data_IF_459141808920
#
_entry.id   IF_459141808920
#
_cell.length_a   1.000
_cell.length_b   1.000
_cell.length_c   1.000
_cell.angle_alpha   90.00
_cell.angle_beta   90.00
_cell.angle_gamma   90.00
#
_symmetry.space_group_name_H-M   'P 1'
#
loop_
_entity.id
_entity.type
_entity.pdbx_description
1 polymer ?
#
# COMPACT_ATOMS: atom_id res chain seq x y z
N UNK A 1 -28.53 42.85 -30.53
CA UNK A 1 -26.93 43.65 -29.81
C UNK A 1 -26.81 42.66 -29.37
N UNK A 2 -26.13 42.10 -29.52
CA UNK A 2 -25.08 41.11 -29.28
C UNK A 2 -24.42 40.92 -27.90
N UNK A 3 -24.55 40.10 -26.66
CA UNK A 3 -23.64 39.89 -25.41
C UNK A 3 -22.57 38.78 -26.25
N UNK A 4 -21.50 39.03 -26.33
CA UNK A 4 -19.99 38.00 -26.31
C UNK A 4 -19.51 37.61 -25.15
N UNK A 5 -19.35 36.22 -25.19
CA UNK A 5 -18.61 35.31 -24.32
C UNK A 5 -16.93 35.75 -24.16
N UNK A 6 -16.65 35.99 -22.60
CA UNK A 6 -15.53 36.09 -22.30
C UNK A 6 -15.35 34.92 -21.49
N UNK A 7 -14.28 34.53 -22.30
CA UNK A 7 -13.39 32.87 -22.04
C UNK A 7 -12.08 33.33 -21.36
N UNK A 8 -12.21 33.24 -19.83
CA UNK A 8 -10.97 33.76 -18.87
C UNK A 8 -10.04 32.67 -19.33
N UNK A 9 -9.12 33.00 -20.01
CA UNK A 9 -7.62 32.51 -19.84
C UNK A 9 -6.94 31.94 -18.97
N UNK A 10 -6.91 30.22 -18.86
CA UNK A 10 -6.26 29.26 -17.75
C UNK A 10 -4.84 29.69 -17.78
N UNK A 11 -4.66 30.61 -16.38
CA UNK A 11 -3.28 30.74 -16.07
C UNK A 11 -2.20 29.92 -15.68
N UNK A 12 -0.86 29.85 -16.69
CA UNK A 12 -0.03 29.42 -16.77
C UNK A 12 0.49 29.36 -15.00
N UNK A 13 0.71 28.40 -14.02
CA UNK A 13 1.47 28.36 -13.08
C UNK A 13 2.85 28.30 -13.14
N UNK A 14 3.57 29.32 -12.90
CA UNK A 14 5.08 29.31 -13.02
C UNK A 14 5.40 28.26 -12.14
N UNK A 15 6.55 28.28 -12.46
CA UNK A 15 7.26 26.84 -12.39
C UNK A 15 8.31 27.47 -11.02
N UNK A 16 8.10 27.03 -9.69
CA UNK A 16 9.05 27.84 -8.85
C UNK A 16 10.57 27.39 -8.82
N UNK A 17 11.17 27.93 -9.78
CA UNK A 17 12.62 27.70 -9.59
C UNK A 17 13.56 26.74 -8.34
N UNK A 18 13.76 25.72 -8.47
CA UNK A 18 14.05 24.98 -7.16
C UNK A 18 15.55 25.17 -7.95
N UNK A 19 16.32 25.99 -6.30
CA UNK A 19 17.65 26.01 -6.74
C UNK A 19 18.65 25.41 -6.25
N UNK A 20 18.45 24.25 -7.20
CA UNK A 20 19.58 23.28 -7.75
C UNK A 20 20.21 23.74 -9.12
N UNK A 21 21.31 24.49 -8.94
CA UNK A 21 21.97 25.00 -9.94
C UNK A 21 23.04 23.59 -10.82
N UNK A 22 22.54 22.85 -11.06
CA UNK A 22 23.25 21.96 -11.80
C UNK A 22 21.91 21.60 -13.27
N UNK A 23 22.49 22.07 -14.40
CA UNK A 23 22.08 22.19 -15.23
C UNK A 23 21.37 20.19 -15.96
N UNK A 24 20.37 19.95 -15.55
CA UNK A 24 19.75 18.78 -16.33
C UNK A 24 19.83 18.90 -17.70
N UNK A 25 20.74 17.70 -18.65
CA UNK A 25 20.64 17.34 -20.05
C UNK A 25 19.62 17.14 -20.44
N UNK A 26 19.54 17.52 -21.82
CA UNK A 26 18.31 17.06 -22.57
C UNK A 26 17.85 15.53 -23.07
N UNK A 27 17.18 14.95 -22.55
CA UNK A 27 16.58 13.74 -22.95
C UNK A 27 15.55 13.80 -23.74
N UNK A 28 16.14 13.66 -25.04
CA UNK A 28 14.98 13.32 -26.70
C UNK A 28 14.22 11.79 -26.04
N UNK A 29 12.75 11.29 -26.30
CA UNK A 29 13.07 9.96 -25.61
C UNK A 29 12.01 9.26 -27.06
N UNK A 30 12.48 8.31 -28.15
CA UNK A 30 11.82 7.49 -28.91
C UNK A 30 11.12 6.68 -27.48
N UNK A 31 10.14 6.36 -27.55
CA UNK A 31 8.80 5.55 -26.58
C UNK A 31 9.77 4.23 -26.42
N UNK A 32 10.23 3.92 -25.17
CA UNK A 32 10.91 2.39 -25.66
C UNK A 32 9.36 1.43 -25.61
N UNK A 33 10.02 0.14 -25.92
CA UNK A 33 9.40 -0.76 -26.31
C UNK A 33 8.62 -1.15 -25.05
N UNK A 34 7.08 -1.51 -24.74
CA UNK A 34 6.68 -1.26 -23.35
C UNK A 34 7.26 -3.17 -22.84
N UNK A 35 7.49 -2.60 -21.76
CA UNK A 35 8.45 -3.78 -21.03
C UNK A 35 7.82 -5.14 -20.67
N UNK A 36 8.26 -6.18 -21.07
CA UNK A 36 7.34 -7.15 -20.80
C UNK A 36 8.12 -8.46 -20.19
N UNK A 37 7.75 -9.38 -18.88
CA UNK A 37 7.39 -10.30 -18.22
C UNK A 37 8.18 -11.64 -19.37
N UNK A 38 9.23 -12.17 -18.90
CA UNK A 38 10.38 -12.88 -19.38
C UNK A 38 9.65 -14.28 -19.44
N UNK A 39 10.49 -15.21 -20.21
CA UNK A 39 9.48 -16.61 -20.36
C UNK A 39 9.74 -17.37 -19.06
N UNK A 40 10.70 -17.28 -18.71
CA UNK A 40 10.79 -17.21 -17.52
C UNK A 40 10.61 -16.55 -15.97
N UNK A 41 9.32 -15.94 -16.33
CA UNK A 41 9.10 -14.94 -15.20
C UNK A 41 7.94 -15.77 -14.13
N UNK A 42 7.74 -15.19 -12.71
CA UNK A 42 6.78 -15.69 -12.03
C UNK A 42 5.50 -15.73 -12.50
N UNK A 43 4.70 -16.82 -12.10
CA UNK A 43 3.26 -16.81 -12.33
C UNK A 43 2.33 -15.11 -11.89
N UNK A 44 1.60 -15.12 -12.79
CA UNK A 44 0.80 -13.63 -11.92
C UNK A 44 -1.06 -13.79 -12.31
N UNK A 45 -1.16 -13.23 -11.91
CA UNK A 45 -3.20 -12.89 -12.01
C UNK A 45 -3.85 -12.76 -13.70
N UNK A 46 -4.30 -14.16 -14.21
CA UNK A 46 -4.73 -13.89 -15.28
C UNK A 46 -3.90 -14.79 -16.42
N UNK A 47 -2.98 -15.73 -15.74
CA UNK A 47 -1.80 -17.22 -16.33
C UNK A 47 -3.18 -17.84 -15.91
N UNK A 48 -2.60 -19.01 -17.15
CA UNK A 48 -2.93 -19.89 -17.16
C UNK A 48 -2.70 -20.96 -16.19
N UNK A 49 -2.86 -22.00 -15.44
CA UNK A 49 -2.02 -23.33 -14.88
C UNK A 49 -2.63 -24.03 -14.77
N UNK A 50 -2.65 -25.28 -15.40
CA UNK A 50 -3.35 -26.82 -15.65
C UNK A 50 -4.66 -26.06 -15.87
N UNK A 51 -5.12 -25.43 -17.32
CA UNK A 51 -6.35 -24.75 -17.21
C UNK A 51 -7.27 -23.97 -16.53
N UNK A 52 -6.51 -23.71 -15.79
CA UNK A 52 -7.39 -22.70 -14.84
C UNK A 52 -6.92 -21.34 -14.70
N UNK A 53 -7.75 -20.55 -14.87
CA UNK A 53 -6.98 -19.04 -14.72
C UNK A 53 -6.71 -18.43 -13.31
N UNK A 54 -5.15 -18.02 -13.08
CA UNK A 54 -4.75 -18.06 -12.17
C UNK A 54 -5.52 -16.74 -11.05
N UNK A 55 -5.92 -17.02 -10.06
CA UNK A 55 -6.32 -15.20 -9.33
C UNK A 55 -5.57 -15.09 -8.68
N UNK A 56 -4.79 -15.22 -7.67
CA UNK A 56 -3.76 -15.04 -6.88
C UNK A 56 -3.40 -16.07 -6.07
N UNK A 57 -2.37 -15.78 -4.79
CA UNK A 57 -1.64 -16.79 -3.66
C UNK A 57 -2.48 -16.64 -2.37
N UNK A 58 -3.03 -17.91 -1.65
CA UNK A 58 -2.26 -18.01 -0.68
C UNK A 58 -1.42 -18.36 0.40
N UNK A 59 -1.48 -18.74 1.57
CA UNK A 59 -0.28 -18.94 2.66
C UNK A 59 -0.76 -19.61 3.47
N UNK A 60 0.01 -20.85 3.40
CA UNK A 60 -0.54 -22.28 4.51
C UNK A 60 1.09 -21.88 5.26
N UNK A 61 0.90 -21.43 6.78
CA UNK A 61 1.98 -21.17 7.74
C UNK A 61 3.11 -22.48 7.85
N UNK A 62 4.46 -22.37 7.86
CA UNK A 62 5.21 -23.71 8.07
C UNK A 62 5.06 -24.04 9.71
N UNK A 63 5.35 -25.60 9.39
CA UNK A 63 5.72 -25.91 10.92
C UNK A 63 6.15 -24.98 11.61
N UNK A 64 5.91 -25.00 13.22
CA UNK A 64 6.84 -24.39 14.23
C UNK A 64 7.97 -24.41 14.13
N UNK A 65 8.92 -23.62 13.94
CA UNK A 65 10.46 -23.55 13.89
C UNK A 65 10.95 -23.39 12.60
N UNK A 66 10.15 -23.59 11.55
CA UNK A 66 10.57 -23.23 9.98
C UNK A 66 10.53 -22.69 9.33
N UNK A 67 11.21 -21.42 8.85
CA UNK A 67 11.48 -20.51 7.95
C UNK A 67 10.13 -20.64 7.05
N UNK A 68 9.70 -19.38 6.53
CA UNK A 68 8.72 -19.10 6.12
C UNK A 68 9.79 -18.98 4.33
N UNK A 69 9.10 -19.23 3.03
CA UNK A 69 9.27 -19.60 1.75
C UNK A 69 8.16 -20.43 1.13
N UNK A 70 8.56 -20.26 -0.13
CA UNK A 70 7.85 -20.50 -1.40
C UNK A 70 6.91 -21.48 -1.69
N UNK A 71 7.90 -22.56 -0.71
CA UNK A 71 6.85 -23.58 -0.98
C UNK A 71 5.42 -23.87 -0.28
N UNK A 72 4.97 -22.65 0.73
CA UNK A 72 4.06 -22.55 1.54
C UNK A 72 2.94 -21.40 0.96
N UNK A 73 3.70 -21.16 -0.23
CA UNK A 73 2.59 -20.44 -1.15
C UNK A 73 1.25 -21.81 -1.67
N UNK A 74 0.12 -20.80 -1.54
CA UNK A 74 -0.67 -21.82 -2.75
C UNK A 74 -1.32 -21.06 -4.04
N UNK A 75 -1.37 -21.77 -5.17
CA UNK A 75 -1.85 -21.08 -6.07
C UNK A 75 -3.20 -21.04 -6.19
N UNK A 76 -3.93 -19.95 -6.11
CA UNK A 76 -5.58 -19.94 -6.55
C UNK A 76 -5.96 -19.89 -7.48
N UNK A 77 -7.29 -19.92 -7.83
CA UNK A 77 -7.82 -20.19 -9.36
C UNK A 77 -8.96 -19.65 -9.25
N UNK A 78 -10.01 -19.43 -10.44
CA UNK A 78 -11.64 -19.45 -9.97
C UNK A 78 -12.46 -20.35 -8.98
N UNK A 79 -11.82 -21.77 -9.24
CA UNK A 79 -12.26 -22.86 -8.69
C UNK A 79 -12.17 -22.44 -6.95
N UNK A 80 -11.54 -21.86 -6.73
CA UNK A 80 -11.31 -21.96 -5.25
C UNK A 80 -11.59 -20.28 -4.34
N UNK A 81 -12.67 -19.60 -5.26
CA UNK A 81 -13.90 -18.52 -4.81
C UNK A 81 -14.62 -19.13 -3.89
N UNK A 82 -14.74 -17.97 -2.59
CA UNK A 82 -15.24 -18.10 -1.45
C UNK A 82 -14.49 -19.42 -0.73
N UNK A 83 -13.86 -19.99 -1.24
CA UNK A 83 -13.05 -21.35 -0.18
C UNK A 83 -12.86 -20.09 1.34
N UNK A 84 -12.75 -21.52 2.56
CA UNK A 84 -12.72 -20.69 3.78
C UNK A 84 -10.94 -21.34 4.00
N UNK A 85 -10.14 -21.96 3.16
CA UNK A 85 -8.53 -22.05 3.56
C UNK A 85 -8.09 -22.06 2.33
N UNK A 86 -6.82 -21.82 2.06
CA UNK A 86 -6.09 -22.24 1.01
C UNK A 86 -6.62 -23.65 -0.10
N UNK A 87 -6.28 -23.82 -1.35
CA UNK A 87 -5.89 -25.15 -1.73
C UNK A 87 -4.54 -25.87 -1.30
N UNK A 88 -4.45 -26.96 -1.13
CA UNK A 88 -3.07 -28.28 -1.42
C UNK A 88 -2.50 -27.80 -2.63
N UNK A 89 -2.41 -26.54 -3.14
CA UNK A 89 -1.98 -26.16 -5.04
C UNK A 89 -0.52 -25.84 -4.87
N UNK A 90 0.37 -25.85 -4.94
CA UNK A 90 1.73 -25.48 -4.96
C UNK A 90 1.85 -24.40 -6.40
N UNK A 91 2.77 -23.29 -5.91
CA UNK A 91 2.82 -22.12 -7.12
C UNK A 91 4.24 -22.68 -8.03
N UNK A 92 3.50 -22.99 -9.00
CA UNK A 92 5.28 -23.16 -9.85
C UNK A 92 6.19 -22.19 -10.16
N UNK A 93 7.58 -22.40 -9.82
CA UNK A 93 8.33 -21.03 -10.46
C UNK A 93 8.60 -20.96 -11.49
N UNK A 94 8.15 -20.86 -12.44
CA UNK A 94 7.81 -20.24 -13.72
C UNK A 94 6.70 -20.45 -14.19
N UNK A 95 6.27 -19.49 -15.00
CA UNK A 95 4.57 -19.07 -15.78
C UNK A 95 4.86 -20.58 -16.59
N UNK A 96 4.09 -21.14 -17.15
CA UNK A 96 3.67 -21.74 -17.91
C UNK A 96 4.04 -21.36 -19.55
N UNK A 97 4.41 -22.38 -20.56
CA UNK A 97 4.25 -21.46 -21.79
C UNK A 97 2.66 -21.44 -22.67
N UNK A 98 1.93 -21.03 -21.73
CA UNK A 98 0.59 -20.45 -22.61
C UNK A 98 0.11 -18.91 -22.37
N UNK A 99 -0.33 -18.97 -24.06
CA UNK A 99 -1.11 -17.48 -24.35
C UNK A 99 -1.97 -16.95 -23.03
N UNK A 100 -1.13 -15.53 -22.87
CA UNK A 100 -1.50 -14.61 -21.36
C UNK A 100 -1.08 -13.64 -21.49
N UNK A 101 -1.70 -12.24 -21.07
CA UNK A 101 -0.76 -11.29 -20.62
C UNK A 101 0.83 -11.10 -20.68
N UNK A 102 1.55 -11.11 -20.67
CA UNK A 102 2.86 -10.32 -21.16
C UNK A 102 3.38 -9.23 -20.12
N UNK A 103 2.33 -8.40 -20.10
CA UNK A 103 2.43 -6.73 -19.67
C UNK A 103 2.88 -6.97 -18.24
N UNK A 104 4.01 -6.60 -17.70
CA UNK A 104 4.30 -5.91 -16.06
C UNK A 104 3.03 -5.24 -15.85
N UNK A 105 2.42 -5.56 -14.13
CA UNK A 105 1.51 -5.14 -13.98
C UNK A 105 0.71 -3.43 -14.32
N UNK A 106 2.35 -2.27 -13.64
CA UNK A 106 1.59 -0.87 -14.07
C UNK A 106 1.37 -0.90 -15.57
N UNK A 107 2.08 -2.02 -16.23
CA UNK A 107 1.09 -1.59 -18.00
C UNK A 107 -0.09 -1.95 -18.65
N UNK A 108 -0.51 -2.62 -17.41
CA UNK A 108 -2.00 -2.90 -17.42
C UNK A 108 -2.97 -1.79 -16.82
N UNK A 109 -2.55 -0.91 -16.60
CA UNK A 109 -3.20 0.37 -15.96
C UNK A 109 -3.32 1.21 -17.31
N UNK A 110 -4.22 2.49 -16.99
CA UNK A 110 -4.55 3.24 -17.93
C UNK A 110 -3.20 4.55 -18.22
N UNK A 111 -2.84 4.97 -18.89
CA UNK A 111 -1.16 5.69 -19.17
C UNK A 111 -1.29 7.29 -18.31
N UNK A 112 -2.50 7.27 -17.90
CA UNK A 112 -2.49 8.57 -16.67
C UNK A 112 -2.14 8.19 -15.50
N UNK A 113 -2.31 7.19 -15.27
CA UNK A 113 -2.04 6.31 -14.02
C UNK A 113 -0.79 5.89 -13.63
N UNK A 114 0.26 6.11 -14.49
CA UNK A 114 1.50 6.19 -14.10
C UNK A 114 2.11 7.32 -15.19
N UNK A 115 2.80 7.91 -14.44
CA UNK A 115 3.79 9.08 -14.60
C UNK A 115 5.22 9.21 -14.11
N UNK A 116 6.12 9.81 -15.08
CA UNK A 116 7.46 9.62 -14.63
C UNK A 116 7.66 10.39 -13.46
N UNK A 117 8.15 10.17 -12.60
CA UNK A 117 8.98 10.66 -11.16
C UNK A 117 9.06 12.36 -11.04
N UNK A 118 9.85 12.63 -12.28
CA UNK A 118 10.14 13.84 -12.73
C UNK A 118 8.92 14.63 -13.23
N UNK A 119 7.83 14.33 -13.90
CA UNK A 119 7.20 15.35 -13.95
C UNK A 119 6.52 15.59 -12.75
N UNK A 120 6.09 15.02 -11.58
CA UNK A 120 5.36 15.56 -10.40
C UNK A 120 6.45 16.44 -9.75
N UNK A 121 8.15 15.98 -9.33
CA UNK A 121 9.14 16.53 -8.88
C UNK A 121 10.33 16.12 -9.17
N UNK A 122 10.69 17.25 -9.60
CA UNK A 122 12.15 17.07 -10.76
C UNK A 122 13.39 16.19 -9.48
N UNK A 123 12.97 17.05 -8.05
CA UNK A 123 13.81 16.11 -7.16
C UNK A 123 13.52 15.08 -6.78
N UNK A 124 12.33 14.05 -6.83
CA UNK A 124 11.47 13.48 -6.34
C UNK A 124 12.10 11.85 -6.60
N UNK A 125 13.19 11.64 -7.74
CA UNK A 125 14.26 10.32 -8.05
C UNK A 125 15.24 10.78 -7.10
N UNK A 126 15.81 12.16 -6.94
CA UNK A 126 16.70 11.85 -6.00
C UNK A 126 16.87 11.49 -4.42
N UNK A 127 15.60 12.14 -4.24
CA UNK A 127 14.77 12.52 -2.76
C UNK A 127 14.47 10.90 -2.36
N UNK A 128 13.87 9.89 -3.28
CA UNK A 128 13.98 8.89 -2.47
C UNK A 128 15.34 7.86 -2.49
N UNK A 129 16.27 7.83 -3.79
CA UNK A 129 17.68 7.40 -3.39
C UNK A 129 18.45 8.06 -2.00
N UNK A 130 18.08 9.36 -1.80
CA UNK A 130 18.77 9.78 -0.58
C UNK A 130 17.72 9.14 1.07
N UNK A 131 16.39 8.36 0.92
CA UNK A 131 16.25 8.14 1.55
C UNK A 131 16.14 6.32 1.66
N UNK A 132 16.52 5.54 1.00
CA UNK A 132 17.03 4.21 0.61
C UNK A 132 18.51 4.63 1.02
N UNK A 133 19.36 5.29 0.69
CA UNK A 133 20.77 5.51 1.15
C UNK A 133 20.92 6.06 2.53
N UNK A 134 19.85 6.42 3.22
CA UNK A 134 20.40 6.63 4.38
C UNK A 134 20.38 6.02 5.67
N UNK A 135 22.02 6.16 5.99
CA UNK A 135 22.13 5.15 6.85
C UNK A 135 22.42 5.37 8.48
N UNK A 136 21.50 6.14 8.80
CA UNK A 136 20.72 6.44 9.99
C UNK A 136 19.63 5.52 10.05
N UNK A 137 18.72 5.48 8.76
CA UNK A 137 17.16 4.94 8.61
C UNK A 137 17.69 3.31 9.19
N UNK A 138 16.66 2.71 9.83
CA UNK A 138 16.37 1.18 10.50
C UNK A 138 16.64 0.24 8.56
N UNK A 139 15.84 0.68 7.94
CA UNK A 139 15.97 0.18 6.27
C UNK A 139 17.12 -0.39 5.71
N UNK A 140 18.41 0.78 5.94
CA UNK A 140 19.39 1.08 5.09
C UNK A 140 19.70 -0.24 4.77
N UNK A 141 20.36 -0.81 5.30
CA UNK A 141 21.12 -1.94 5.12
C UNK A 141 20.47 -3.22 4.60
N UNK A 142 19.07 -3.19 4.32
CA UNK A 142 18.23 -4.20 4.15
C UNK A 142 17.40 -4.17 2.68
N UNK A 143 17.01 -3.04 2.73
CA UNK A 143 16.02 -2.57 1.51
C UNK A 143 16.67 -2.88 0.17
N UNK A 144 17.81 -2.08 0.02
CA UNK A 144 18.97 -2.48 -1.45
C UNK A 144 18.90 -3.91 -2.03
N UNK A 145 19.49 -4.84 -0.70
CA UNK A 145 19.85 -5.96 -0.89
C UNK A 145 18.52 -6.93 -1.38
N UNK A 146 17.48 -6.69 -0.70
CA UNK A 146 16.53 -7.13 -0.78
C UNK A 146 15.71 -6.92 -2.14
N UNK A 147 15.25 -5.90 -2.48
CA UNK A 147 15.10 -5.53 -3.46
C UNK A 147 15.37 -5.93 -4.97
N UNK A 148 16.74 -5.42 -5.23
CA UNK A 148 17.73 -5.93 -6.44
C UNK A 148 17.45 -7.84 -6.01
N UNK A 149 17.41 -8.34 -5.06
CA UNK A 149 17.15 -10.17 -5.15
C UNK A 149 15.84 -10.78 -5.27
N UNK A 150 14.73 -9.70 -5.25
CA UNK A 150 13.29 -9.75 -5.24
C UNK A 150 13.37 -9.56 -6.85
N UNK A 151 14.02 -8.42 -7.58
CA UNK A 151 13.87 -7.62 -8.86
C UNK A 151 14.38 -8.91 -9.57
N UNK A 152 15.73 -9.25 -9.72
CA UNK A 152 16.66 -10.36 -10.38
C UNK A 152 15.70 -11.69 -10.28
N UNK A 153 14.79 -11.79 -9.42
CA UNK A 153 13.75 -13.40 -9.31
C UNK A 153 12.42 -12.71 -10.55
N UNK A 154 12.47 -11.67 -11.32
CA UNK A 154 11.51 -11.40 -12.09
C UNK A 154 10.36 -10.76 -11.33
N UNK A 155 10.43 -10.34 -10.17
CA UNK A 155 9.27 -9.72 -9.38
C UNK A 155 9.07 -8.81 -9.18
N UNK A 156 7.85 -7.61 -9.61
CA UNK A 156 7.85 -6.28 -9.06
C UNK A 156 7.86 -6.01 -7.97
N UNK A 157 8.18 -4.67 -7.36
CA UNK A 157 8.66 -3.91 -6.13
C UNK A 157 8.46 -2.65 -6.27
N UNK A 158 7.66 -2.01 -4.93
CA UNK A 158 7.04 -0.78 -5.02
C UNK A 158 7.23 -0.16 -3.67
N UNK A 159 7.44 0.79 -3.36
CA UNK A 159 7.54 1.89 -2.11
C UNK A 159 6.29 1.83 -2.04
N UNK A 160 5.31 1.96 -1.16
CA UNK A 160 3.74 1.99 -0.98
C UNK A 160 3.22 2.78 0.23
N UNK A 161 2.41 3.36 0.83
CA UNK A 161 1.61 3.67 2.09
C UNK A 161 2.51 5.22 2.49
N UNK A 162 2.71 4.90 4.03
CA UNK A 162 3.24 6.29 4.32
C UNK A 162 4.67 7.08 3.45
N UNK A 163 5.29 6.17 3.21
CA UNK A 163 6.56 6.46 2.89
C UNK A 163 5.90 7.05 1.42
N UNK A 164 5.40 6.51 0.71
CA UNK A 164 4.75 7.01 -0.84
C UNK A 164 4.41 8.24 -0.80
N UNK A 165 3.33 8.64 0.02
CA UNK A 165 2.39 9.43 0.10
C UNK A 165 3.23 10.84 0.90
N UNK A 166 4.15 10.86 2.02
CA UNK A 166 5.04 12.06 2.50
C UNK A 166 5.86 12.30 1.13
N UNK A 167 6.26 11.21 0.57
CA UNK A 167 7.97 11.61 -0.77
C UNK A 167 6.79 12.48 -1.57
N UNK A 168 5.65 12.14 -2.15
CA UNK A 168 4.60 13.01 -3.11
C UNK A 168 4.19 14.00 -2.54
N UNK A 169 4.19 14.51 -1.14
CA UNK A 169 4.11 15.66 -0.34
C UNK A 169 4.95 16.42 -0.11
N UNK A 170 4.47 18.10 -0.06
CA UNK A 170 5.55 19.11 0.16
C UNK A 170 6.50 18.89 1.56
N UNK A 171 6.57 17.59 2.71
CA UNK A 171 7.05 17.24 3.41
C UNK A 171 8.31 16.93 3.36
N UNK A 172 8.64 15.89 1.94
CA UNK A 172 9.64 15.37 1.62
C UNK A 172 10.24 14.39 2.59
N UNK A 173 11.52 13.66 2.50
CA UNK A 173 11.97 12.83 3.15
C UNK A 173 11.75 12.24 4.18
N UNK A 174 11.81 13.67 4.96
CA UNK A 174 12.06 13.93 6.75
C UNK A 174 10.61 13.93 7.59
N UNK A 175 9.85 13.47 6.72
CA UNK A 175 8.44 12.72 7.00
C UNK A 175 7.86 11.39 6.72
N UNK A 176 8.63 10.55 6.09
CA UNK A 176 9.22 9.56 5.88
C UNK A 176 9.28 8.69 7.64
N UNK A 177 8.66 7.97 8.06
CA UNK A 177 9.18 7.22 9.31
C UNK A 177 9.35 5.93 9.73
N UNK A 178 8.61 4.90 8.62
CA UNK A 178 8.52 3.42 8.31
C UNK A 178 8.54 3.24 6.68
N UNK A 179 9.18 2.11 6.12
CA UNK A 179 9.66 1.96 4.72
C UNK A 179 8.71 0.91 4.58
N UNK A 180 7.14 0.92 4.02
CA UNK A 180 6.57 -0.34 3.35
C UNK A 180 6.44 -0.67 1.64
N UNK A 181 7.06 -1.46 1.27
CA UNK A 181 6.53 -1.93 0.18
C UNK A 181 5.32 -3.42 -0.31
N UNK A 182 5.15 -2.85 -1.42
CA UNK A 182 4.24 -3.92 -2.01
C UNK A 182 4.99 -4.39 -3.48
N UNK A 183 4.54 -5.69 -4.25
CA UNK A 183 4.70 -6.64 -5.06
C UNK A 183 4.04 -7.22 -5.53
N UNK A 184 4.81 -8.19 -6.67
CA UNK A 184 3.83 -9.59 -7.36
C UNK A 184 4.64 -10.61 -6.32
N UNK A 185 5.53 -10.39 -5.83
CA UNK A 185 6.17 -11.71 -4.97
C UNK A 185 4.74 -12.31 -3.60
N UNK A 186 4.97 -13.37 -3.61
CA UNK A 186 3.63 -13.82 -2.96
C UNK A 186 4.74 -14.09 -1.50
N UNK A 187 3.87 -13.99 -0.60
CA UNK A 187 4.27 -13.75 0.84
C UNK A 187 5.56 -14.82 1.02
N UNK A 188 5.20 -16.02 1.29
CA UNK A 188 6.38 -17.47 0.87
C UNK A 188 7.73 -16.98 0.25
N UNK A 189 7.50 -16.59 -0.62
CA UNK A 189 8.28 -16.28 -1.63
C UNK A 189 9.11 -14.75 -1.75
N UNK A 190 8.71 -14.09 -1.59
CA UNK A 190 9.20 -12.59 -0.89
C UNK A 190 10.16 -13.17 0.14
N UNK A 191 9.58 -14.12 1.75
CA UNK A 191 10.11 -14.15 3.25
C UNK A 191 11.57 -15.07 2.03
N UNK A 192 11.35 -15.98 1.16
CA UNK A 192 12.64 -16.43 1.15
C UNK A 192 13.66 -15.84 0.25
N UNK A 193 13.18 -14.85 -0.61
CA UNK A 193 14.08 -13.67 -1.58
C UNK A 193 15.02 -13.05 -0.59
N UNK A 194 14.01 -12.49 0.26
CA UNK A 194 14.62 -11.76 1.32
C UNK A 194 15.60 -11.94 2.62
N UNK A 195 15.43 -13.31 2.93
CA UNK A 195 16.62 -14.44 3.28
C UNK A 195 17.52 -14.52 3.26
N UNK A 196 17.33 -14.91 1.81
CA UNK A 196 18.80 -15.12 0.55
C UNK A 196 19.46 -14.24 0.43
N UNK A 197 18.81 -12.81 0.27
CA UNK A 197 19.33 -11.77 -0.20
C UNK A 197 20.27 -11.50 1.29
N UNK A 198 19.72 -11.51 2.42
CA UNK A 198 20.44 -11.18 3.56
C UNK A 198 21.81 -11.84 3.99
N UNK A 199 21.36 -13.29 3.64
CA UNK A 199 22.08 -14.28 3.85
C UNK A 199 23.84 -14.35 2.85
N UNK A 200 22.89 -13.46 1.70
CA UNK A 200 24.43 -13.74 0.70
C UNK A 200 24.95 -11.56 0.95
N UNK A 201 24.47 -11.11 1.62
CA UNK A 201 25.45 -9.53 1.77
C UNK A 201 26.09 -10.12 2.82
N UNK A 202 25.95 -11.13 4.16
CA UNK A 202 27.01 -11.17 4.73
C UNK A 202 27.20 -10.11 5.96
N UNK A 203 26.59 -9.10 6.37
CA UNK A 203 26.49 -8.07 7.40
C UNK A 203 25.12 -8.29 7.64
N UNK A 204 24.13 -8.93 7.40
CA UNK A 204 22.74 -9.12 7.61
C UNK A 204 22.36 -10.47 7.41
N UNK A 205 22.94 -11.57 7.76
CA UNK A 205 22.51 -12.81 7.95
C UNK A 205 21.84 -13.07 9.15
N UNK A 206 22.10 -12.38 10.40
CA UNK A 206 21.32 -12.45 11.45
C UNK A 206 19.81 -12.73 11.51
N UNK A 207 19.69 -11.17 10.43
CA UNK A 207 17.81 -10.47 11.12
C UNK A 207 16.97 -11.60 10.20
N UNK A 208 15.84 -11.52 10.84
CA UNK A 208 14.69 -12.82 10.59
C UNK A 208 13.52 -12.41 9.95
N UNK A 209 13.10 -12.97 9.04
CA UNK A 209 11.84 -12.94 8.24
C UNK A 209 10.54 -13.72 9.33
N UNK A 210 9.47 -12.87 9.47
CA UNK A 210 8.18 -13.55 9.59
C UNK A 210 6.99 -13.28 8.52
N UNK A 211 6.33 -14.12 8.25
CA UNK A 211 5.04 -13.62 7.71
C UNK A 211 3.89 -14.09 8.69
N UNK A 212 3.02 -13.28 8.60
CA UNK A 212 1.74 -13.05 9.50
C UNK A 212 0.99 -13.78 8.53
N UNK A 213 0.32 -15.08 9.53
CA UNK A 213 -0.81 -15.63 8.45
C UNK A 213 -2.31 -14.80 8.11
N UNK A 214 -2.66 -13.88 9.25
CA UNK A 214 -3.43 -13.07 8.88
C UNK A 214 -3.82 -12.06 8.22
N UNK A 215 -2.50 -11.75 7.93
CA UNK A 215 -1.97 -10.08 6.92
C UNK A 215 -1.27 -10.59 5.77
N UNK A 216 -0.93 -11.94 5.69
CA UNK A 216 0.34 -11.60 4.53
C UNK A 216 1.56 -11.10 4.97
N UNK A 217 1.70 -10.06 5.45
CA UNK A 217 2.11 -8.90 5.94
C UNK A 217 3.85 -10.03 6.03
N UNK A 218 5.01 -9.38 5.52
CA UNK A 218 6.30 -10.36 5.79
C UNK A 218 7.11 -9.16 6.52
N UNK A 219 7.50 -9.33 7.41
CA UNK A 219 8.36 -8.28 8.22
C UNK A 219 9.83 -8.73 8.26
N UNK A 220 10.97 -8.02 7.98
CA UNK A 220 12.37 -8.22 8.41
C UNK A 220 12.40 -6.96 9.54
N UNK A 221 13.12 -8.04 10.88
CA UNK A 221 13.10 -7.58 11.75
C UNK A 221 14.93 -7.54 12.13
N UNK A 222 15.20 -6.93 13.12
CA UNK A 222 16.29 -6.80 13.62
C UNK A 222 16.81 -8.32 14.29
N UNK A 223 18.06 -8.45 14.75
CA UNK A 223 18.35 -9.73 15.69
C UNK A 223 17.24 -9.72 16.82
N UNK A 224 17.54 -8.42 17.56
CA UNK A 224 16.33 -8.65 18.95
C UNK A 224 14.89 -9.07 18.52
N UNK A 225 14.69 -9.22 17.34
CA UNK A 225 12.80 -9.24 17.01
C UNK A 225 11.86 -7.95 17.53
N UNK A 226 12.66 -7.25 17.60
CA UNK A 226 11.67 -5.96 18.78
C UNK A 226 11.60 -5.29 17.71
N UNK A 227 12.20 -4.55 16.87
CA UNK A 227 12.16 -3.65 15.63
C UNK A 227 11.68 -3.84 14.09
N UNK A 228 10.43 -3.74 13.59
CA UNK A 228 10.37 -4.13 12.14
C UNK A 228 11.61 -3.21 11.49
N UNK A 229 12.31 -3.80 10.87
CA UNK A 229 13.34 -2.59 9.76
C UNK A 229 12.75 -2.68 8.73
N UNK A 230 11.52 -3.53 7.60
CA UNK A 230 10.78 -3.20 6.42
C UNK A 230 9.76 -4.63 6.65
N UNK A 231 8.85 -3.52 5.93
CA UNK A 231 7.61 -4.32 5.75
C UNK A 231 7.46 -4.54 3.98
N UNK A 232 6.66 -5.90 3.90
CA UNK A 232 6.33 -6.05 2.53
C UNK A 232 5.06 -6.71 2.94
N UNK A 233 4.33 -6.52 1.99
CA UNK A 233 2.50 -6.78 1.41
C UNK A 233 2.74 -7.07 -0.18
N UNK A 234 2.33 -8.25 -0.22
CA UNK A 234 1.88 -8.74 -1.57
C UNK A 234 0.68 -7.95 -2.40
N UNK A 235 0.34 -7.56 -3.33
CA UNK A 235 -0.90 -7.25 -3.78
C UNK A 235 -2.20 -7.74 -3.21
N UNK A 236 -2.72 -7.06 -2.64
CA UNK A 236 -4.14 -7.71 -2.14
C UNK A 236 -5.23 -8.06 -2.88
N UNK A 237 -5.94 -9.39 -2.60
CA UNK A 237 -6.78 -10.06 -3.68
C UNK A 237 -8.35 -10.41 -2.85
N UNK A 238 -9.36 -9.50 -2.81
CA UNK A 238 -10.71 -10.43 -2.42
C UNK A 238 -11.27 -11.58 -3.38
N UNK A 239 -12.22 -11.87 -2.37
CA UNK A 239 -13.06 -13.29 -3.53
C UNK A 239 -12.49 -14.48 -2.54
N UNK A 240 -11.74 -14.19 -1.14
CA UNK A 240 -11.56 -15.57 -0.30
C UNK A 240 -11.80 -15.28 1.06
N UNK A 241 -12.01 -16.84 1.63
CA UNK A 241 -12.27 -16.53 3.42
C UNK A 241 -10.95 -16.50 4.24
N UNK A 242 -10.20 -16.37 3.62
CA UNK A 242 -8.66 -16.07 4.42
C UNK A 242 -7.98 -14.89 3.68
N UNK A 243 -7.09 -14.28 4.05
CA UNK A 243 -6.03 -13.40 3.28
C UNK A 243 -5.60 -13.93 2.16
N UNK A 244 -5.54 -13.20 1.12
CA UNK A 244 -4.82 -13.63 -0.20
C UNK A 244 -4.34 -12.47 -0.72
N UNK A 245 -3.37 -12.53 -1.59
CA UNK A 245 -2.22 -11.72 -2.56
C UNK A 245 -2.15 -11.97 -3.96
N UNK A 246 -2.13 -11.44 -4.61
CA UNK A 246 -2.48 -11.62 -6.37
C UNK A 246 -1.26 -10.03 -7.47
N UNK A 247 -1.55 -10.35 -8.05
CA UNK A 247 -0.86 -9.50 -9.09
C UNK A 247 -0.95 -7.96 -9.76
N UNK A 248 -2.80 -7.54 -9.40
CA UNK A 248 -3.77 -6.60 -10.12
C UNK A 248 -3.34 -5.95 -9.14
N UNK A 249 -2.84 -4.59 -9.84
CA UNK A 249 -2.56 -2.96 -8.81
C UNK A 249 -4.02 -2.49 -8.73
N UNK A 250 -4.92 -2.81 -9.63
CA UNK A 250 -6.30 -2.10 -9.55
C UNK A 250 -7.63 -2.55 -8.22
N UNK A 251 -6.65 -3.90 -8.17
CA UNK A 251 -7.59 -4.71 -7.32
C UNK A 251 -6.82 -4.40 -6.00
N UNK A 252 -5.83 -4.08 -5.69
CA UNK A 252 -4.68 -3.90 -4.40
C UNK A 252 -5.33 -2.47 -4.04
N UNK A 253 -5.29 -1.48 -4.93
CA UNK A 253 -6.27 -0.42 -4.59
C UNK A 253 -7.57 -0.28 -3.93
N UNK A 254 -8.10 -0.99 -4.76
CA UNK A 254 -9.72 -0.59 -3.54
C UNK A 254 -9.51 -1.63 -1.88
N UNK A 255 -8.40 -2.16 -1.86
CA UNK A 255 -8.71 -2.95 -0.20
C UNK A 255 -7.86 -1.99 0.40
N UNK A 256 -7.28 -0.76 0.11
CA UNK A 256 -6.46 -0.47 0.57
C UNK A 256 -7.54 1.08 1.32
N UNK A 257 -7.21 1.82 2.31
CA UNK A 257 -7.97 2.38 3.48
C UNK A 257 -8.49 3.68 2.49
N UNK A 258 -7.10 4.42 2.11
CA UNK A 258 -7.85 5.54 1.30
C UNK A 258 -6.94 5.52 -0.11
N UNK A 259 -7.59 6.41 -1.20
CA UNK A 259 -7.39 6.31 -2.57
C UNK A 259 -5.26 6.92 -2.45
N UNK A 260 -5.21 7.78 -1.56
CA UNK A 260 -3.64 8.46 -0.63
C UNK A 260 -2.40 7.60 -0.78
N UNK A 261 -3.24 6.25 0.10
CA UNK A 261 -2.64 5.58 -0.03
C UNK A 261 -1.97 3.92 -0.29
N UNK A 262 -3.05 4.68 -1.79
CA UNK A 262 -2.98 3.47 -2.79
C UNK A 262 -1.42 4.28 -4.10
N UNK A 263 -1.28 5.28 -3.56
CA UNK A 263 -0.13 5.33 -4.37
C UNK A 263 1.12 4.60 -4.28
N UNK A 264 1.87 4.59 -5.08
CA UNK A 264 3.06 3.55 -5.33
C UNK A 264 4.34 4.41 -5.85
N UNK A 265 5.29 4.27 -5.67
CA UNK A 265 6.60 4.28 -6.08
C UNK A 265 8.06 3.08 -6.73
N UNK A 266 7.63 3.37 -7.95
CA UNK A 266 8.82 2.31 -8.26
C UNK A 266 10.13 3.45 -8.43
N UNK A 267 11.07 3.12 -7.49
CA UNK A 267 12.15 3.38 -7.14
C UNK A 267 13.17 3.34 -8.16
N UNK A 268 13.29 1.71 -8.96
CA UNK A 268 14.01 1.59 -10.00
C UNK A 268 13.65 2.32 -11.44
N UNK A 269 12.85 2.48 -11.73
CA UNK A 269 12.43 3.38 -12.85
C UNK A 269 11.78 4.47 -12.88
N UNK A 270 12.03 5.21 -11.35
CA UNK A 270 11.58 6.52 -10.85
C UNK A 270 10.19 6.51 -11.91
N UNK A 271 9.18 5.66 -11.44
CA UNK A 271 7.51 6.10 -11.70
C UNK A 271 6.80 6.37 -10.30
N UNK A 272 5.83 7.12 -10.83
CA UNK A 272 4.58 7.67 -9.87
C UNK A 272 3.04 6.79 -10.47
N UNK A 273 2.94 5.62 -9.53
CA UNK A 273 1.94 4.86 -9.80
C UNK A 273 0.93 4.88 -9.15
N UNK A 274 -0.85 5.66 -9.53
CA UNK A 274 -1.63 5.96 -8.59
C UNK A 274 -2.70 4.76 -9.60
N UNK A 275 -2.95 3.12 -9.23
CA UNK A 275 -3.80 2.42 -9.21
C UNK A 275 -5.32 3.02 -9.56
N UNK A 276 -5.77 3.86 -8.49
CA UNK A 276 -6.94 4.71 -8.08
C UNK A 276 -7.64 5.37 -9.17
N UNK A 277 -6.60 5.77 -9.74
CA UNK A 277 -6.80 6.97 -10.81
C UNK A 277 -7.35 8.65 -10.40
N UNK A 278 -7.14 8.46 -8.97
CA UNK A 278 -7.17 9.72 -7.95
C UNK A 278 -6.51 10.04 -6.81
N UNK A 279 -6.01 9.17 -6.30
CA UNK A 279 -4.74 8.75 -5.03
C UNK A 279 -3.90 10.37 -5.04
N UNK A 280 -3.20 10.57 -6.40
CA UNK A 280 -2.07 11.76 -7.33
C UNK A 280 -3.53 13.33 -6.57
N UNK A 281 -4.52 13.03 -6.73
CA UNK A 281 -5.33 14.56 -6.59
C UNK A 281 -5.90 14.67 -5.70
N UNK A 282 -6.43 13.55 -5.10
CA UNK A 282 -6.73 13.55 -3.47
C UNK A 282 -5.38 14.16 -2.28
N UNK A 283 -4.31 13.98 -2.75
CA UNK A 283 -2.87 14.49 -1.99
C UNK A 283 -2.58 16.14 -2.37
N UNK A 284 -2.98 16.71 -3.53
CA UNK A 284 -2.18 17.58 -3.78
C UNK A 284 -3.14 18.82 -3.20
N UNK A 285 -2.29 19.87 -2.93
CA UNK A 285 -2.62 21.22 -2.03
C UNK A 285 -2.55 22.33 -3.05
N UNK A 286 -3.61 23.27 -3.19
CA UNK A 286 -5.17 23.25 -1.81
C UNK A 286 -5.85 22.43 -2.08
N UNK A 287 -6.94 21.24 -1.73
CA UNK A 287 -7.54 20.28 -2.08
C UNK A 287 -7.18 18.78 -1.88
N UNK A 288 -6.59 18.81 -0.30
CA UNK A 288 -6.04 17.52 -0.19
C UNK A 288 -7.35 16.81 0.55
N UNK A 289 -8.12 15.51 -0.07
CA UNK A 289 -9.25 15.09 0.15
C UNK A 289 -8.82 13.49 0.29
N UNK A 290 -9.83 13.06 1.50
CA UNK A 290 -9.65 12.06 2.32
C UNK A 290 -10.79 10.83 1.71
N UNK A 291 -10.74 10.36 0.67
CA UNK A 291 -11.45 9.49 -0.41
C UNK A 291 -11.29 7.80 0.03
N UNK A 292 -12.42 7.35 0.42
CA UNK A 292 -12.16 5.51 1.10
C UNK A 292 -11.97 4.80 0.10
N UNK A 293 -11.02 3.81 0.15
CA UNK A 293 -10.84 3.32 -1.06
C UNK A 293 -11.44 2.15 -1.25
N UNK A 294 -11.25 1.29 0.09
CA UNK A 294 -12.08 0.46 0.52
C UNK A 294 -13.64 0.94 1.34
N UNK A 295 -14.60 0.41 0.85
CA UNK A 295 -15.82 0.49 0.93
C UNK A 295 -16.50 -0.76 1.92
N UNK A 296 -15.81 -1.86 2.81
CA UNK A 296 -16.17 -2.52 2.86
C UNK A 296 -18.01 -2.26 3.83
N UNK A 297 -18.47 -3.65 4.09
CA UNK A 297 -19.75 -3.29 5.16
C UNK A 297 -19.44 -3.85 6.03
N UNK A 298 -18.29 -4.88 6.01
CA UNK A 298 -18.12 -5.26 7.34
C UNK A 298 -17.57 -3.77 8.78
N UNK A 299 -18.25 -4.38 9.62
CA UNK A 299 -18.40 -3.09 11.02
C UNK A 299 -17.29 -3.32 11.38
N UNK A 300 -16.28 -4.31 11.84
CA UNK A 300 -14.83 -4.22 12.34
C UNK A 300 -14.06 -3.31 11.20
N UNK A 301 -14.30 -3.70 10.06
CA UNK A 301 -13.34 -3.12 8.85
C UNK A 301 -13.59 -1.47 8.64
N UNK A 302 -15.21 -1.10 9.08
CA UNK A 302 -15.31 0.06 8.73
C UNK A 302 -14.86 1.03 9.90
N UNK A 303 -14.99 0.13 11.24
CA UNK A 303 -14.59 0.88 12.52
C UNK A 303 -13.07 1.34 12.42
N UNK A 304 -12.17 0.34 11.76
CA UNK A 304 -10.44 0.43 11.52
C UNK A 304 -10.28 1.99 10.63
N UNK A 305 -11.24 1.55 9.47
CA UNK A 305 -11.01 2.74 8.62
C UNK A 305 -11.83 4.09 9.10
N UNK A 306 -12.13 4.44 9.91
CA UNK A 306 -12.76 5.77 10.42
C UNK A 306 -11.54 5.97 11.40
N UNK A 307 -10.62 5.02 12.45
CA UNK A 307 -9.98 5.61 13.28
C UNK A 307 -8.77 6.19 12.49
N UNK A 308 -8.36 5.40 10.79
CA UNK A 308 -7.37 5.78 10.60
C UNK A 308 -7.80 7.12 9.94
N UNK A 309 -8.99 7.23 9.57
CA UNK A 309 -9.33 8.86 9.09
C UNK A 309 -9.15 9.87 10.67
N UNK A 310 -10.07 9.45 11.80
CA UNK A 310 -9.08 10.66 12.75
C UNK A 310 -7.71 10.94 12.70
N UNK A 311 -7.42 9.97 12.41
CA UNK A 311 -5.39 10.07 12.58
C UNK A 311 -4.97 10.81 11.81
N UNK A 312 -5.64 10.81 10.11
CA UNK A 312 -5.35 11.79 9.17
C UNK A 312 -5.83 12.96 9.22
N UNK A 313 -6.69 13.21 9.98
CA UNK A 313 -8.02 14.60 10.59
C UNK A 313 -6.66 15.10 11.25
N UNK A 314 -6.73 14.67 12.35
CA UNK A 314 -5.97 15.74 13.13
C UNK A 314 -4.41 15.67 13.10
N UNK A 315 -3.68 15.33 12.32
CA UNK A 315 -2.72 14.98 11.40
C UNK A 315 -2.75 16.41 10.70
N UNK A 316 -3.18 16.42 9.77
CA UNK A 316 -3.26 17.60 8.50
C UNK A 316 -4.06 18.41 9.05
N UNK A 317 -4.92 18.55 10.11
CA UNK A 317 -5.50 19.75 10.57
C UNK A 317 -4.41 21.06 10.38
N UNK A 318 -3.12 21.17 11.08
CA UNK A 318 -2.21 21.99 10.73
C UNK A 318 -1.99 22.36 10.00
N UNK A 319 -2.08 21.55 8.93
CA UNK A 319 -1.21 21.64 7.11
C UNK A 319 -3.00 22.30 6.50
N UNK A 320 -4.18 22.32 6.68
CA UNK A 320 -4.98 22.91 5.97
C UNK A 320 -6.05 22.08 6.36
N UNK A 321 -6.94 22.85 5.64
CA UNK A 321 -8.79 22.15 5.06
C UNK A 321 -8.22 20.88 4.42
N UNK A 322 -8.94 19.49 5.17
CA UNK A 322 -9.07 18.28 4.23
C UNK A 322 -10.94 18.48 3.87
N UNK A 323 -10.81 17.86 2.32
CA UNK A 323 -12.14 17.52 2.36
C UNK A 323 -12.44 16.23 2.62
N UNK A 324 -13.66 16.13 2.83
CA UNK A 324 -14.03 14.94 4.06
C UNK A 324 -15.61 14.59 3.56
N UNK A 325 -15.64 15.33 2.14
CA UNK A 325 -17.32 15.34 1.43
C UNK A 325 -17.94 13.29 1.55
N UNK A 326 -16.68 12.95 0.70
CA UNK A 326 -16.92 11.79 0.19
C UNK A 326 -17.02 10.77 1.45
N UNK A 327 -16.31 11.04 2.54
CA UNK A 327 -15.94 10.39 3.63
C UNK A 327 -17.16 10.56 4.68
N UNK A 328 -17.68 11.51 4.52
CA UNK A 328 -18.93 11.98 5.55
C UNK A 328 -20.29 11.41 4.77
N UNK A 329 -20.14 11.56 3.30
CA UNK A 329 -21.52 10.75 2.70
C UNK A 329 -21.52 8.94 2.99
N UNK A 330 -19.73 8.46 2.55
CA UNK A 330 -19.83 6.84 3.35
C UNK A 330 -20.07 7.09 4.97
N UNK A 331 -19.60 7.52 5.71
CA UNK A 331 -19.79 7.16 6.55
C UNK A 331 -21.72 7.50 7.43
N UNK A 332 -22.05 8.41 6.84
CA UNK A 332 -23.65 8.19 7.15
C UNK A 332 -24.25 7.08 6.50
N UNK A 333 -23.77 6.22 5.88
CA UNK A 333 -24.31 4.73 5.37
C UNK A 333 -23.89 3.73 6.47
N UNK A 334 -23.19 4.28 7.80
CA UNK A 334 -23.28 3.34 8.99
C UNK A 334 -24.23 2.80 9.99
N UNK A 335 -24.87 2.00 10.56
CA UNK A 335 -25.11 1.50 11.66
C UNK A 335 -25.36 2.69 12.75
N UNK A 336 -25.91 3.05 13.39
CA UNK A 336 -26.23 3.91 14.26
C UNK A 336 -25.35 3.22 15.51
N UNK A 337 -25.43 2.14 15.67
CA UNK A 337 -24.81 1.73 16.66
C UNK A 337 -23.45 0.30 16.51
N UNK A 338 -22.73 1.70 15.65
CA UNK A 338 -21.52 0.70 14.96
C UNK A 338 -20.20 0.63 16.14
N UNK A 339 -20.24 0.61 17.63
CA UNK A 339 -19.70 -0.01 18.40
C UNK A 339 -20.46 -1.74 18.80
N UNK A 340 -21.91 -1.05 19.17
CA UNK A 340 -22.58 -2.18 19.39
C UNK A 340 -22.25 -3.20 18.05
N UNK A 341 -22.35 -3.01 16.98
CA UNK A 341 -22.19 -4.35 15.74
C UNK A 341 -20.62 -4.44 15.80
N UNK A 342 -19.41 -4.01 16.53
CA UNK A 342 -18.11 -4.64 16.23
C UNK A 342 -18.14 -5.76 17.72
N UNK A 343 -18.86 -5.04 18.73
CA UNK A 343 -19.16 -6.01 19.65
C UNK A 343 -20.06 -7.50 19.77
N UNK A 344 -20.84 -7.21 18.52
CA UNK A 344 -21.19 -8.61 18.09
C UNK A 344 -20.73 -9.33 17.58
N UNK A 345 -19.20 -8.93 16.87
CA UNK A 345 -18.59 -10.56 16.56
C UNK A 345 -17.68 -10.51 17.52
N UNK A 346 -17.89 -10.69 18.50
CA UNK A 346 -17.23 -10.87 19.96
C UNK A 346 -16.19 -10.07 20.57
N UNK A 347 -15.73 -10.07 21.97
CA UNK A 347 -14.46 -9.74 22.90
C UNK A 347 -13.18 -9.44 21.82
N UNK A 348 -13.00 -10.74 21.16
CA UNK A 348 -11.44 -10.38 20.39
C UNK A 348 -11.49 -8.99 19.25
N UNK A 349 -12.50 -8.56 18.89
CA UNK A 349 -12.87 -7.59 17.55
C UNK A 349 -13.15 -6.61 18.29
N UNK A 350 -13.70 -6.06 19.67
CA UNK A 350 -13.71 -5.34 20.06
C UNK A 350 -12.20 -4.73 20.95
N UNK A 351 -11.45 -5.59 21.37
CA UNK A 351 -10.11 -5.40 21.74
C UNK A 351 -9.20 -5.27 20.75
N UNK A 352 -9.43 -5.71 19.48
CA UNK A 352 -8.52 -5.20 18.36
C UNK A 352 -8.53 -3.67 17.95
N UNK A 353 -10.00 -3.51 17.66
CA UNK A 353 -10.38 -1.84 17.85
C UNK A 353 -9.84 -0.87 18.91
N UNK A 354 -10.02 -1.61 20.19
CA UNK A 354 -9.32 -0.52 21.51
C UNK A 354 -7.64 -0.69 20.90
N UNK A 355 -6.91 -1.56 20.40
CA UNK A 355 -5.41 -1.66 20.51
C UNK A 355 -5.24 -0.92 19.37
N UNK A 356 -5.70 -0.86 18.16
CA UNK A 356 -6.07 -0.18 17.05
C UNK A 356 -6.00 1.53 17.16
N UNK A 357 -7.25 1.84 18.24
CA UNK A 357 -7.38 3.22 18.82
C UNK A 357 -6.30 3.62 19.82
N UNK A 358 -5.51 3.03 20.39
CA UNK A 358 -4.85 3.18 21.18
C UNK A 358 -3.44 3.41 20.04
N UNK A 359 -3.16 2.68 19.33
CA UNK A 359 -1.68 2.46 18.25
C UNK A 359 -2.04 4.03 17.33
N UNK A 360 -3.13 4.40 16.64
CA UNK A 360 -3.32 5.57 15.89
C UNK A 360 -3.54 6.37 16.84
N UNK A 361 -4.06 6.83 18.04
CA UNK A 361 -4.30 8.15 18.50
C UNK A 361 -4.23 8.17 19.98
N UNK A 362 -3.18 7.18 20.68
CA UNK A 362 -2.90 7.03 22.10
C UNK A 362 -2.39 8.38 22.33
N UNK A 363 -1.59 9.13 21.99
CA UNK A 363 -0.79 10.12 22.23
C UNK A 363 -1.45 11.64 21.62
N UNK A 364 -2.83 11.67 21.10
CA UNK A 364 -3.45 12.83 20.88
C UNK A 364 -4.83 13.17 21.94
N UNK A 365 -4.99 14.35 22.50
CA UNK A 365 -5.97 14.81 23.29
C UNK A 365 -7.20 14.13 22.75
N UNK A 366 -8.08 14.05 24.13
CA UNK A 366 -9.21 13.45 23.58
C UNK A 366 -10.40 14.46 23.08
N UNK A 367 -10.13 15.41 23.43
CA UNK A 367 -11.15 16.76 22.75
C UNK A 367 -10.97 17.09 21.21
N UNK A 368 -9.63 16.52 21.01
CA UNK A 368 -9.32 16.80 19.57
C UNK A 368 -9.67 15.51 18.54
N UNK A 369 -10.00 14.21 19.17
CA UNK A 369 -9.99 12.86 18.82
C UNK A 369 -11.58 13.07 18.12
N UNK A 370 -12.24 13.56 19.35
CA UNK A 370 -13.95 13.54 19.66
C UNK A 370 -14.38 14.76 18.62
N UNK A 371 -13.78 16.09 18.56
CA UNK A 371 -13.92 17.12 17.69
C UNK A 371 -13.79 16.79 16.09
N UNK A 372 -12.71 15.40 15.62
CA UNK A 372 -12.52 15.06 14.08
C UNK A 372 -13.78 14.16 13.95
N UNK A 373 -13.94 13.54 15.02
CA UNK A 373 -14.67 12.33 15.13
C UNK A 373 -16.50 13.05 14.54
N UNK A 374 -16.25 13.95 15.45
CA UNK A 374 -17.70 14.98 15.43
C UNK A 374 -18.25 15.15 13.86
N UNK A 375 -16.71 15.43 12.96
CA UNK A 375 -16.91 16.08 11.43
C UNK A 375 -17.43 14.92 10.61
N UNK A 376 -17.46 13.75 11.41
CA UNK A 376 -17.60 12.52 10.26
C UNK A 376 -18.77 11.83 10.46
N UNK A 377 -19.62 12.54 11.02
CA UNK A 377 -20.99 12.13 11.76
C UNK A 377 -21.68 11.11 12.60
N UNK A 378 -22.36 11.43 13.12
CA UNK A 378 -23.05 10.68 14.88
C UNK A 378 -22.26 9.38 15.11
N UNK A 379 -22.71 8.48 13.87
CA UNK A 379 -22.03 6.83 14.34
C UNK A 379 -20.38 6.83 14.94
N UNK A 380 -19.95 7.51 14.06
CA UNK A 380 -18.85 7.96 14.52
C UNK A 380 -17.76 8.57 15.72
N UNK A 381 -18.73 9.39 16.18
CA UNK A 381 -18.60 10.21 17.63
C UNK A 381 -19.13 8.90 18.42
N UNK A 382 -20.36 8.83 18.59
CA UNK A 382 -20.77 7.84 19.45
C UNK A 382 -19.70 5.64 19.37
N UNK A 383 -19.13 5.52 18.43
CA UNK A 383 -17.81 5.08 18.34
C UNK A 383 -16.41 5.27 19.30
N UNK A 384 -16.27 6.64 18.76
CA UNK A 384 -15.06 7.47 19.97
C UNK A 384 -15.45 7.50 20.93
N UNK A 385 -17.01 7.93 21.72
CA UNK A 385 -17.41 7.54 22.93
C UNK A 385 -17.23 6.57 23.99
N UNK A 386 -16.92 5.64 22.54
CA UNK A 386 -17.17 4.23 24.06
C UNK A 386 -15.76 3.85 23.50
N UNK A 387 -15.15 4.06 22.66
CA UNK A 387 -13.85 3.97 22.50
C UNK A 387 -12.82 4.68 23.80
N UNK A 388 -12.89 5.74 23.87
CA UNK A 388 -12.44 6.66 24.92
C UNK A 388 -12.82 6.58 26.19
N UNK A 389 -14.38 5.88 26.26
CA UNK A 389 -15.15 5.57 27.76
C UNK A 389 -13.75 4.12 27.93
N UNK A 390 -13.77 3.64 27.46
CA UNK A 390 -13.11 2.20 27.90
C UNK A 390 -11.44 2.39 28.23
N UNK A 391 -10.88 3.61 27.88
CA UNK A 391 -9.84 4.02 28.34
C UNK A 391 -9.77 4.44 30.08
N UNK A 392 -10.72 4.55 30.48
CA UNK A 392 -11.19 4.89 32.31
C UNK A 392 -11.17 3.70 33.18
#
# INVERSE_FOLDING_TARGET
MTCTDDIGDAGTAEATECGCGRGCPPHSPAAPEPERRGPHGPVMTGDVVDGESVLGFGYEPPPQGTPPGARYDRLLAESDLGSASPPLRPVPAARPPAPGDDRLPHHRLPKTAVVPAARRSRCLPAAVRDLLADGSAPWATVVEPVARRVRAAGHELWLTGGASRELLSEHGREAVRDLDLTGTAPAGRYAELAREALEEDGESYELRTRVSPDSLVCTVYDVGLSTALLEYRGLGQEGFGFPATGTDLAADSRQRDFTVNSILYDFERHLVIDPSGRGLSDLAVPGRALTPANRSSDPLIRSELVLRAVKFLVRWEAEGPVDTRELCAWTAEFPDDLAGAVRERGDTAWQRLCALHHECLGTVQAERQSAAARSLGPSVERLFEALLGSRA
#
